data_IF_978864084413
#
_entry.id   IF_978864084413
#
_cell.length_a   1.000
_cell.length_b   1.000
_cell.length_c   1.000
_cell.angle_alpha   90.00
_cell.angle_beta   90.00
_cell.angle_gamma   90.00
#
_symmetry.space_group_name_H-M   'P 1'
#
loop_
_entity.id
_entity.type
_entity.pdbx_description
1 polymer ?
#
# COMPACT_ATOMS: atom_id res chain seq x y z
N UNK A 1 30.30 9.57 2.26
CA UNK A 1 28.68 9.08 1.43
C UNK A 1 27.80 10.19 2.07
N UNK A 2 27.26 11.20 1.15
CA UNK A 2 26.29 12.12 1.07
C UNK A 2 25.21 10.98 0.81
N UNK A 3 24.32 11.07 1.78
CA UNK A 3 22.95 10.12 1.18
C UNK A 3 21.80 11.18 0.87
N UNK A 4 21.33 11.35 -0.15
CA UNK A 4 20.25 11.83 -0.50
C UNK A 4 19.22 12.40 0.83
N UNK A 5 18.77 13.64 0.91
CA UNK A 5 18.12 13.45 2.39
C UNK A 5 16.55 13.38 1.44
N UNK A 6 15.78 12.29 2.65
CA UNK A 6 14.79 12.19 2.59
C UNK A 6 14.15 10.22 2.00
N UNK A 7 15.78 9.91 1.65
CA UNK A 7 15.75 8.32 1.07
C UNK A 7 15.85 7.71 2.06
N UNK A 8 15.82 8.06 3.83
CA UNK A 8 16.00 7.01 4.57
C UNK A 8 14.62 6.73 5.05
N UNK A 9 13.62 7.93 5.17
CA UNK A 9 11.87 7.96 5.13
C UNK A 9 11.19 7.04 4.20
N UNK A 10 12.04 7.17 2.77
CA UNK A 10 11.66 6.77 1.35
C UNK A 10 12.02 5.03 1.12
N UNK A 11 12.97 4.69 2.05
CA UNK A 11 13.13 3.17 2.32
C UNK A 11 12.31 2.59 3.27
N UNK A 12 12.61 3.06 4.63
CA UNK A 12 11.34 2.81 5.61
C UNK A 12 9.75 2.91 5.16
N UNK A 13 9.16 3.42 4.43
CA UNK A 13 7.68 3.77 3.73
C UNK A 13 7.38 2.27 2.97
N UNK A 14 9.35 1.87 1.89
CA UNK A 14 8.73 1.05 1.18
C UNK A 14 8.64 -0.07 1.96
N UNK A 15 9.34 -0.47 2.89
CA UNK A 15 9.46 -1.21 3.89
C UNK A 15 8.40 -1.55 4.60
N UNK A 16 7.68 -0.05 5.31
CA UNK A 16 6.72 -0.71 5.48
C UNK A 16 5.43 -1.30 4.98
N UNK A 17 5.29 -1.09 3.50
CA UNK A 17 4.35 -1.52 2.38
C UNK A 17 4.53 -2.75 1.70
N UNK A 18 5.71 -2.97 1.99
CA UNK A 18 6.25 -4.25 1.57
C UNK A 18 5.70 -5.49 2.66
N UNK A 19 6.30 -4.98 4.16
CA UNK A 19 5.50 -6.17 5.39
C UNK A 19 4.09 -6.11 5.27
N UNK A 20 3.61 -4.99 4.78
CA UNK A 20 1.98 -5.13 4.84
C UNK A 20 1.37 -5.66 3.52
N UNK A 21 1.98 -5.70 2.53
CA UNK A 21 1.02 -6.19 1.44
C UNK A 21 1.79 -8.26 1.34
N UNK A 22 2.92 -7.86 1.58
CA UNK A 22 3.17 -9.55 1.84
C UNK A 22 3.64 -9.56 0.23
N UNK A 23 3.99 -9.38 -0.68
CA UNK A 23 4.02 -9.74 -2.01
C UNK A 23 4.23 -10.74 -2.70
N UNK A 24 3.93 -11.80 -3.08
CA UNK A 24 5.22 -12.82 -4.14
C UNK A 24 6.01 -13.02 -4.70
N UNK A 25 5.77 -11.45 -4.87
CA UNK A 25 7.43 -10.84 -5.86
C UNK A 25 7.75 -9.41 -5.77
N UNK A 26 8.79 -9.29 -4.52
CA UNK A 26 8.85 -7.80 -4.41
C UNK A 26 9.30 -6.66 -5.59
N UNK A 27 10.18 -7.01 -6.39
CA UNK A 27 10.48 -6.43 -7.88
C UNK A 27 9.13 -6.03 -8.21
N UNK A 28 8.37 -6.67 -8.80
CA UNK A 28 6.86 -6.40 -9.27
C UNK A 28 6.40 -5.18 -8.33
N UNK A 29 6.37 -5.50 -7.47
CA UNK A 29 5.48 -4.83 -6.10
C UNK A 29 6.29 -3.21 -6.20
N UNK A 30 7.23 -2.85 -6.46
CA UNK A 30 8.25 -2.03 -5.94
C UNK A 30 8.20 -1.17 -7.03
N UNK A 31 8.11 -1.99 -8.44
CA UNK A 31 7.83 -1.36 -9.69
C UNK A 31 6.36 -0.76 -9.50
N UNK A 32 5.28 -1.41 -9.32
CA UNK A 32 4.28 -0.56 -8.87
C UNK A 32 3.93 0.48 -7.90
N UNK A 33 4.50 0.16 -6.57
CA UNK A 33 4.47 0.90 -5.62
C UNK A 33 5.54 2.42 -6.50
N UNK A 34 6.66 2.52 -6.64
CA UNK A 34 7.28 3.63 -7.48
C UNK A 34 6.79 4.60 -8.26
N UNK A 35 6.18 3.51 -9.39
CA UNK A 35 4.74 3.96 -9.94
C UNK A 35 4.08 4.81 -9.59
N UNK A 36 3.13 4.75 -8.76
CA UNK A 36 2.07 5.37 -7.95
C UNK A 36 2.28 6.55 -7.39
N UNK A 37 3.39 6.52 -6.77
CA UNK A 37 4.19 7.59 -5.71
C UNK A 37 4.78 8.77 -6.83
N UNK A 38 4.96 8.32 -8.11
CA UNK A 38 5.57 9.22 -9.19
C UNK A 38 4.23 9.80 -9.55
N UNK A 39 3.11 9.15 -9.94
CA UNK A 39 2.03 9.52 -10.26
C UNK A 39 1.37 10.59 -9.34
N UNK A 40 1.36 10.55 -8.06
CA UNK A 40 1.01 10.89 -6.58
C UNK A 40 1.50 11.86 -6.77
N UNK A 41 2.67 12.41 -7.20
CA UNK A 41 3.91 13.51 -7.45
C UNK A 41 2.93 14.54 -8.01
N UNK A 42 2.89 13.99 -9.06
CA UNK A 42 2.35 14.65 -10.67
C UNK A 42 1.26 15.11 -9.97
N UNK A 43 0.18 14.61 -9.35
CA UNK A 43 -1.17 15.05 -9.19
C UNK A 43 -0.88 15.98 -7.95
N UNK A 44 0.30 16.31 -7.51
CA UNK A 44 0.14 16.93 -6.24
C UNK A 44 1.20 17.91 -6.32
N UNK A 45 1.62 18.65 -7.31
CA UNK A 45 2.40 19.41 -8.46
C UNK A 45 3.22 20.62 -7.30
N UNK A 46 1.80 20.99 -6.24
CA UNK A 46 2.14 22.68 -5.25
C UNK A 46 3.07 21.83 -4.40
N UNK A 47 3.11 20.71 -4.08
CA UNK A 47 3.32 19.89 -2.46
C UNK A 47 4.59 20.03 -2.23
N UNK A 48 5.53 20.54 -1.48
CA UNK A 48 6.91 19.80 -0.97
C UNK A 48 7.25 18.50 -1.18
N UNK A 49 8.47 18.18 -1.64
CA UNK A 49 8.94 16.82 -1.93
C UNK A 49 8.67 16.11 -0.42
N UNK A 50 9.00 16.42 0.85
CA UNK A 50 8.96 16.40 1.56
C UNK A 50 7.26 15.57 2.05
N UNK A 51 6.65 16.25 2.03
CA UNK A 51 4.97 16.56 2.43
C UNK A 51 4.26 15.28 1.52
N UNK A 52 4.75 15.27 0.15
CA UNK A 52 4.10 14.14 -0.37
C UNK A 52 4.88 12.85 -0.14
N UNK A 53 5.82 12.37 0.54
CA UNK A 53 6.43 10.91 0.61
C UNK A 53 5.29 10.86 1.54
N UNK A 54 4.95 11.58 3.28
CA UNK A 54 4.10 11.69 4.26
C UNK A 54 3.04 11.48 3.26
N UNK A 55 2.49 12.20 2.59
CA UNK A 55 0.74 11.99 2.43
C UNK A 55 0.56 10.33 1.81
N UNK A 56 1.73 10.40 0.66
CA UNK A 56 1.43 9.05 0.10
C UNK A 56 1.65 7.94 1.33
N UNK A 57 2.19 7.49 1.81
CA UNK A 57 2.31 6.71 2.98
C UNK A 57 0.69 6.87 3.84
N UNK A 58 0.29 7.88 4.31
CA UNK A 58 -0.95 8.29 5.07
C UNK A 58 -2.19 7.82 3.79
N UNK A 59 -2.20 8.09 2.52
CA UNK A 59 -3.07 7.35 1.71
C UNK A 59 -2.84 5.95 1.76
N UNK A 60 -1.22 5.14 1.42
CA UNK A 60 -1.18 3.72 1.09
C UNK A 60 -1.88 2.96 2.60
N UNK A 61 -2.08 3.53 3.40
CA UNK A 61 -1.93 3.23 4.98
C UNK A 61 -3.53 2.58 5.08
N UNK A 62 -4.33 4.17 4.69
CA UNK A 62 -5.79 3.99 4.40
C UNK A 62 -6.76 3.13 3.30
N UNK A 63 -5.56 3.09 2.45
CA UNK A 63 -6.16 2.27 1.16
C UNK A 63 -5.64 0.74 1.39
N UNK A 64 -4.99 0.40 2.28
CA UNK A 64 -4.43 -0.97 2.58
C UNK A 64 -5.23 -1.35 3.66
N UNK A 65 -5.74 -0.65 4.52
CA UNK A 65 -6.21 -0.35 5.84
C UNK A 65 -8.18 -1.29 5.30
N UNK A 66 -8.44 -0.52 3.89
CA UNK A 66 -9.75 -0.23 3.77
C UNK A 66 -9.85 -1.79 2.52
N UNK A 67 -8.69 -2.22 1.80
CA UNK A 67 -8.48 -3.74 1.14
C UNK A 67 -8.58 -4.36 2.10
N UNK A 68 -7.96 -4.65 3.20
CA UNK A 68 -8.02 -5.45 4.35
C UNK A 68 -9.18 -5.76 4.93
N UNK A 69 -10.07 -5.06 5.21
CA UNK A 69 -11.54 -4.89 5.66
C UNK A 69 -12.65 -5.37 4.89
N UNK A 70 -12.04 -4.85 3.22
CA UNK A 70 -13.11 -5.58 2.41
C UNK A 70 -12.54 -7.23 2.36
N UNK A 71 -11.17 -7.38 2.00
CA UNK A 71 -11.26 -8.91 2.20
C UNK A 71 -11.59 -9.34 3.33
N UNK A 72 -11.43 -9.11 4.80
CA UNK A 72 -11.94 -9.32 5.66
C UNK A 72 -13.74 -10.18 5.77
N UNK A 73 -14.59 -9.05 5.11
CA UNK A 73 -15.72 -9.00 4.66
C UNK A 73 -16.36 -10.06 3.57
N UNK A 74 -15.35 -10.13 3.05
CA UNK A 74 -15.49 -10.92 1.96
C UNK A 74 -15.37 -12.59 2.44
N UNK A 75 -14.00 -12.91 2.86
CA UNK A 75 -13.95 -14.45 3.24
C UNK A 75 -15.06 -14.21 4.47
N UNK A 76 -15.21 -13.60 5.45
CA UNK A 76 -16.42 -13.90 6.34
C UNK A 76 -17.73 -13.61 5.98
N UNK A 77 -18.13 -13.38 4.59
CA UNK A 77 -19.22 -13.27 4.06
C UNK A 77 -19.25 -15.14 3.04
N UNK A 78 -18.23 -15.36 2.20
CA UNK A 78 -17.64 -16.97 1.73
C UNK A 78 -18.10 -18.24 2.59
N UNK A 79 -17.25 -17.65 4.00
CA UNK A 79 -17.46 -18.98 4.94
C UNK A 79 -19.00 -18.88 5.60
N UNK A 80 -19.21 -17.76 5.55
CA UNK A 80 -21.11 -18.15 6.54
C UNK A 80 -21.62 -18.53 5.56
N UNK A 81 -22.01 -18.15 3.68
CA UNK A 81 -22.44 -19.18 2.68
C UNK A 81 -21.62 -20.50 2.69
N UNK A 82 -20.75 -20.90 3.19
CA UNK A 82 -19.78 -22.35 3.02
C UNK A 82 -21.15 -22.89 4.32
N UNK A 83 -20.81 -22.24 5.58
CA UNK A 83 -21.63 -22.83 6.75
C UNK A 83 -23.03 -23.34 6.33
N UNK A 84 -24.24 -22.02 5.68
CA UNK A 84 -25.23 -22.02 5.59
C UNK A 84 -25.65 -23.05 4.39
N UNK A 85 -25.30 -23.07 3.31
CA UNK A 85 -25.35 -23.47 1.70
C UNK A 85 -24.61 -25.07 2.16
N UNK A 86 -24.29 -26.22 2.83
CA UNK A 86 -23.49 -27.26 2.29
C UNK A 86 -23.62 -27.97 1.76
N UNK A 87 -24.75 -27.79 0.78
CA UNK A 87 -24.82 -28.71 -0.15
C UNK A 87 -25.11 -28.18 -1.24
N UNK A 88 -23.82 -27.99 -1.77
CA UNK A 88 -23.03 -28.13 -3.47
C UNK A 88 -21.47 -28.66 -3.31
#
# INVERSE_FOLDING_TARGET
MTFPYGLKSLVESISRAVLLAEPANIPDFLNNYMTELISFRSCHAGTYPKLVSFDFEEFWGKLFSFNVYNMIIYVTITAVNVVLNPLY
#
